data_IF_232128908043
#
_entry.id   IF_232128908043
#
_cell.length_a   1.000
_cell.length_b   1.000
_cell.length_c   1.000
_cell.angle_alpha   90.00
_cell.angle_beta   90.00
_cell.angle_gamma   90.00
#
_symmetry.space_group_name_H-M   'P 1'
#
loop_
_entity.id
_entity.type
_entity.pdbx_description
1 polymer ?
#
# COMPACT_ATOMS: atom_id res chain seq x y z
N UNK A 1 0.13 29.63 17.30
CA UNK A 1 0.73 29.56 15.86
C UNK A 1 1.22 27.85 16.51
N UNK A 2 0.84 26.73 15.98
CA UNK A 2 1.57 25.85 16.38
C UNK A 2 2.10 24.94 14.96
N UNK A 3 3.08 25.30 14.77
CA UNK A 3 3.83 24.52 13.20
C UNK A 3 3.43 22.83 13.89
N UNK A 4 2.63 22.10 13.06
CA UNK A 4 2.21 20.97 13.05
C UNK A 4 3.51 20.46 12.30
N UNK A 5 4.38 19.50 12.69
CA UNK A 5 5.45 18.82 11.66
C UNK A 5 4.90 17.73 11.29
N UNK A 6 4.21 17.94 10.25
CA UNK A 6 3.73 16.40 9.43
C UNK A 6 4.76 15.78 9.47
N UNK A 7 4.73 14.13 10.07
CA UNK A 7 5.29 12.84 9.78
C UNK A 7 5.30 12.90 8.18
N UNK A 8 6.44 12.04 7.39
CA UNK A 8 6.04 11.96 6.71
C UNK A 8 5.62 10.17 6.37
N UNK A 9 4.90 10.48 5.87
CA UNK A 9 3.71 9.45 5.62
C UNK A 9 4.76 8.48 4.02
N UNK A 10 5.51 7.54 4.37
CA UNK A 10 5.77 6.93 3.17
C UNK A 10 4.01 5.65 2.56
N UNK A 11 3.76 6.97 2.00
CA UNK A 11 2.69 6.13 0.70
C UNK A 11 2.66 4.99 0.02
N UNK A 12 2.60 3.61 0.49
CA UNK A 12 2.82 3.13 -1.27
C UNK A 12 2.01 3.42 -2.25
N UNK A 13 2.94 2.97 -2.89
CA UNK A 13 2.93 4.01 -4.85
C UNK A 13 1.71 2.67 -5.25
N UNK A 14 0.89 3.62 -6.23
CA UNK A 14 0.31 2.97 -7.37
C UNK A 14 0.98 2.46 -8.23
N UNK A 15 2.05 1.45 -8.40
CA UNK A 15 2.86 1.04 -9.52
C UNK A 15 2.42 0.44 -10.67
N UNK A 16 2.36 0.77 -11.76
CA UNK A 16 2.93 -0.07 -13.07
C UNK A 16 3.81 -0.97 -12.91
N UNK A 17 3.53 -2.43 -12.45
CA UNK A 17 5.35 -2.93 -12.79
C UNK A 17 4.70 -3.38 -13.94
N UNK A 18 5.46 -2.85 -15.21
CA UNK A 18 6.05 -3.49 -15.94
C UNK A 18 6.73 -4.94 -15.80
N UNK A 19 6.64 -5.96 -15.81
CA UNK A 19 7.12 -7.21 -16.20
C UNK A 19 8.23 -7.74 -16.73
N UNK A 20 9.19 -7.39 -16.48
CA UNK A 20 10.45 -7.58 -17.80
C UNK A 20 11.25 -9.20 -16.98
N UNK A 21 10.12 -10.20 -17.82
CA UNK A 21 10.47 -11.88 -17.13
C UNK A 21 11.62 -11.85 -17.59
N UNK A 22 12.53 -12.07 -16.88
CA UNK A 22 13.76 -13.08 -16.96
C UNK A 22 13.28 -14.40 -17.17
N UNK A 23 13.59 -14.70 -18.29
CA UNK A 23 13.49 -16.19 -18.76
C UNK A 23 14.56 -16.53 -18.69
N UNK A 24 14.79 -17.32 -17.75
CA UNK A 24 15.41 -18.35 -17.35
C UNK A 24 15.63 -19.68 -18.14
N UNK A 25 16.67 -19.11 -19.10
CA UNK A 25 17.03 -20.34 -20.35
C UNK A 25 18.80 -20.86 -19.74
N UNK A 26 18.60 -21.60 -19.69
CA UNK A 26 20.22 -22.09 -18.96
C UNK A 26 21.05 -21.95 -20.06
N UNK A 27 22.09 -20.76 -19.93
CA UNK A 27 23.19 -21.07 -20.49
C UNK A 27 24.61 -21.60 -19.22
N UNK A 28 24.88 -22.76 -19.01
CA UNK A 28 26.49 -22.82 -18.60
C UNK A 28 27.70 -21.54 -18.95
N UNK A 29 27.62 -20.77 -18.13
CA UNK A 29 28.17 -19.46 -18.30
C UNK A 29 30.20 -19.88 -17.03
N UNK A 30 30.71 -20.17 -17.72
CA UNK A 30 32.38 -20.64 -17.04
C UNK A 30 32.75 -19.10 -15.81
N UNK A 31 32.86 -20.02 -15.12
CA UNK A 31 33.71 -19.22 -14.08
C UNK A 31 34.25 -17.66 -14.21
N UNK A 32 33.51 -16.59 -13.87
CA UNK A 32 34.24 -15.21 -14.70
C UNK A 32 32.82 -14.07 -14.05
N UNK A 33 32.48 -13.98 -13.84
CA UNK A 33 31.36 -12.81 -13.43
C UNK A 33 32.29 -11.74 -12.61
N UNK A 34 32.96 -10.92 -13.21
CA UNK A 34 32.78 -9.85 -12.78
C UNK A 34 31.46 -9.07 -12.76
N UNK A 35 31.03 -9.24 -11.35
CA UNK A 35 30.07 -7.85 -11.31
C UNK A 35 30.63 -6.45 -11.42
N UNK A 36 30.33 -6.10 -12.77
CA UNK A 36 30.79 -5.09 -13.38
C UNK A 36 29.75 -3.83 -12.00
N UNK A 37 30.13 -3.61 -10.88
CA UNK A 37 29.99 -2.46 -10.11
C UNK A 37 29.58 -1.18 -11.04
N UNK A 38 28.09 -0.88 -11.38
CA UNK A 38 27.95 0.51 -12.18
C UNK A 38 28.94 2.01 -11.40
N UNK A 39 29.66 2.10 -11.86
CA UNK A 39 30.22 3.36 -11.07
C UNK A 39 29.04 4.21 -10.67
N UNK A 40 29.44 5.05 -9.45
CA UNK A 40 28.45 5.88 -8.87
C UNK A 40 28.02 6.92 -9.99
N UNK A 41 28.82 7.60 -11.19
CA UNK A 41 28.59 8.27 -11.68
C UNK A 41 27.82 7.72 -13.00
N UNK A 42 27.42 6.23 -13.42
CA UNK A 42 26.81 6.11 -14.63
C UNK A 42 25.38 5.75 -13.77
N UNK A 43 25.21 5.41 -12.41
CA UNK A 43 24.26 5.46 -11.76
C UNK A 43 23.09 7.14 -11.63
N UNK A 44 23.70 7.77 -11.55
CA UNK A 44 23.03 9.02 -12.03
C UNK A 44 22.70 9.50 -12.90
N UNK A 45 23.58 9.15 -13.92
CA UNK A 45 23.85 9.06 -15.32
C UNK A 45 22.29 8.02 -16.02
N UNK A 46 21.77 7.03 -15.67
CA UNK A 46 20.99 6.34 -15.39
C UNK A 46 19.29 7.10 -15.13
N UNK A 47 19.67 7.23 -13.93
CA UNK A 47 18.46 7.91 -13.08
C UNK A 47 18.07 8.95 -14.31
N UNK A 48 18.81 10.33 -14.64
CA UNK A 48 18.39 11.01 -15.38
C UNK A 48 17.78 10.53 -16.83
N UNK A 49 18.52 9.61 -17.37
CA UNK A 49 17.94 9.45 -18.89
C UNK A 49 16.73 8.68 -18.39
N UNK A 50 16.28 8.24 -17.23
CA UNK A 50 15.24 7.56 -16.76
C UNK A 50 14.12 8.11 -16.94
N UNK A 51 14.28 9.28 -15.85
CA UNK A 51 13.74 10.73 -16.26
C UNK A 51 12.96 11.51 -17.23
N UNK A 52 13.90 11.41 -17.97
CA UNK A 52 14.25 12.60 -19.37
C UNK A 52 13.07 11.77 -20.36
N UNK A 53 13.34 10.14 -20.42
CA UNK A 53 12.67 9.60 -21.19
C UNK A 53 11.04 9.65 -20.87
N UNK A 54 10.82 9.44 -19.46
CA UNK A 54 9.36 8.60 -19.04
C UNK A 54 8.57 9.63 -18.16
N UNK A 55 9.00 10.84 -17.68
CA UNK A 55 8.65 11.92 -16.86
C UNK A 55 6.66 12.47 -16.91
N UNK A 56 6.43 12.55 -16.33
CA UNK A 56 4.59 12.92 -17.11
C UNK A 56 4.50 13.95 -17.66
N UNK A 57 5.54 14.69 -17.25
CA UNK A 57 5.83 16.38 -17.19
C UNK A 57 6.86 16.65 -18.62
N UNK A 58 6.37 17.06 -19.59
CA UNK A 58 7.73 16.95 -20.58
C UNK A 58 8.51 18.48 -20.82
N UNK A 59 8.24 19.43 -19.98
CA UNK A 59 9.00 20.27 -19.32
C UNK A 59 10.00 20.47 -18.25
N UNK A 60 9.28 19.36 -17.57
CA UNK A 60 10.23 19.05 -16.55
C UNK A 60 9.81 20.45 -15.18
N UNK A 61 9.09 20.39 -15.28
CA UNK A 61 8.33 21.87 -14.18
C UNK A 61 9.36 23.05 -14.47
N UNK A 62 9.18 23.47 -15.78
CA UNK A 62 10.31 24.40 -16.22
C UNK A 62 12.03 24.16 -16.14
N UNK A 63 12.06 23.33 -15.65
CA UNK A 63 13.44 23.22 -15.09
C UNK A 63 14.27 22.69 -16.36
N UNK A 64 15.38 23.21 -17.41
CA UNK A 64 16.81 23.20 -18.32
C UNK A 64 16.75 21.08 -17.63
N UNK A 65 16.14 20.04 -17.96
CA UNK A 65 16.58 18.93 -17.15
C UNK A 65 18.14 18.79 -18.00
N UNK A 66 18.32 19.15 -19.12
CA UNK A 66 20.27 19.01 -19.95
C UNK A 66 21.13 19.78 -19.40
N UNK A 67 20.59 21.06 -18.63
CA UNK A 67 21.34 21.44 -18.01
C UNK A 67 21.75 20.32 -16.54
N UNK A 68 20.31 20.19 -16.32
CA UNK A 68 20.91 19.60 -14.49
C UNK A 68 21.36 18.47 -15.11
N UNK A 69 21.58 17.42 -16.56
CA UNK A 69 22.32 16.44 -16.56
C UNK A 69 23.89 17.01 -16.50
N UNK A 70 24.48 18.13 -17.07
CA UNK A 70 25.51 18.69 -17.50
C UNK A 70 26.16 19.19 -15.97
N UNK A 71 25.29 19.66 -14.92
CA UNK A 71 26.01 19.97 -13.70
C UNK A 71 26.56 18.63 -13.08
N UNK A 72 25.40 17.42 -13.13
CA UNK A 72 25.62 17.01 -12.18
C UNK A 72 26.77 15.63 -12.35
N UNK A 73 26.64 15.84 -14.02
CA UNK A 73 27.74 14.52 -14.52
C UNK A 73 28.67 15.70 -14.50
N UNK A 74 29.19 16.48 -13.91
CA UNK A 74 30.02 17.35 -13.93
C UNK A 74 30.87 17.33 -12.41
N UNK A 75 30.46 16.48 -11.56
CA UNK A 75 30.37 16.09 -10.25
C UNK A 75 31.38 15.34 -10.19
N UNK A 76 32.38 14.88 -9.21
CA UNK A 76 33.16 13.50 -8.62
C UNK A 76 32.20 12.50 -7.50
N UNK A 77 32.24 11.69 -7.40
CA UNK A 77 31.86 10.93 -6.28
C UNK A 77 32.87 9.95 -6.21
N UNK A 78 32.71 9.70 -4.81
CA UNK A 78 33.64 8.95 -4.18
C UNK A 78 32.85 7.58 -3.69
N UNK A 79 31.99 7.73 -3.40
CA UNK A 79 31.22 6.86 -3.25
C UNK A 79 30.04 6.52 -3.54
N UNK A 80 28.94 5.51 -2.91
CA UNK A 80 27.37 5.16 -3.31
C UNK A 80 26.34 6.50 -2.72
N UNK A 81 26.94 6.19 -1.69
CA UNK A 81 25.91 7.34 -0.59
C UNK A 81 26.24 9.10 -1.10
N UNK A 82 27.37 9.35 -1.52
CA UNK A 82 26.98 10.70 -2.71
C UNK A 82 26.60 10.57 -3.61
N UNK A 83 27.05 9.43 -4.80
CA UNK A 83 25.50 9.51 -5.26
C UNK A 83 24.06 9.84 -5.84
N UNK A 84 23.95 8.41 -4.25
CA UNK A 84 22.67 8.67 -3.97
C UNK A 84 22.01 10.09 -3.40
N UNK A 85 22.88 10.87 -2.35
CA UNK A 85 22.34 11.97 -2.31
C UNK A 85 22.29 12.99 -3.02
N UNK A 86 23.46 13.10 -4.67
CA UNK A 86 23.16 13.91 -5.57
C UNK A 86 21.70 13.27 -6.45
N UNK A 87 21.78 12.18 -6.40
CA UNK A 87 20.30 12.01 -7.14
C UNK A 87 19.02 12.60 -6.84
N UNK A 88 19.11 12.14 -5.58
CA UNK A 88 17.94 12.45 -4.74
C UNK A 88 17.96 14.27 -4.21
N UNK A 89 18.68 14.99 -4.86
CA UNK A 89 19.06 16.56 -5.11
C UNK A 89 18.55 16.92 -6.75
N UNK A 90 19.18 15.82 -7.49
CA UNK A 90 18.98 15.92 -8.77
C UNK A 90 16.94 15.34 -9.54
N UNK A 91 16.60 15.00 -8.67
CA UNK A 91 14.93 14.69 -8.49
C UNK A 91 14.13 15.51 -8.00
N UNK A 92 14.73 16.36 -7.01
CA UNK A 92 13.91 16.99 -6.17
C UNK A 92 13.78 18.62 -7.10
N UNK A 93 14.53 19.11 -8.07
CA UNK A 93 14.16 20.06 -8.73
C UNK A 93 12.94 19.88 -9.29
N UNK A 94 12.19 18.61 -9.95
CA UNK A 94 11.05 18.65 -10.96
C UNK A 94 9.94 18.76 -9.66
N UNK A 95 9.70 19.14 -8.36
CA UNK A 95 9.08 19.22 -7.50
C UNK A 95 7.70 18.68 -7.59
N UNK A 96 8.03 17.44 -7.88
CA UNK A 96 7.32 15.99 -7.42
C UNK A 96 7.56 14.89 -6.63
N UNK A 97 6.87 14.86 -5.84
CA UNK A 97 7.50 14.22 -4.29
C UNK A 97 7.41 12.66 -4.49
N UNK A 98 6.67 12.17 -5.75
CA UNK A 98 6.36 11.05 -6.60
C UNK A 98 7.55 10.47 -7.30
N UNK A 99 8.51 11.07 -7.97
CA UNK A 99 9.69 10.98 -8.77
C UNK A 99 10.58 10.91 -7.98
N UNK A 100 11.13 9.72 -7.04
CA UNK A 100 11.82 9.09 -6.21
C UNK A 100 12.75 8.50 -6.43
N UNK A 101 14.28 8.55 -6.13
CA UNK A 101 15.14 7.19 -5.39
C UNK A 101 15.03 6.37 -4.73
N UNK A 102 15.29 5.34 -4.43
CA UNK A 102 14.83 4.65 -3.77
C UNK A 102 16.25 3.45 -3.03
N UNK A 103 16.92 3.60 -2.03
CA UNK A 103 18.26 2.81 -1.82
C UNK A 103 17.74 1.38 -2.05
N UNK A 104 18.81 0.94 -2.12
CA UNK A 104 18.43 -0.68 -1.68
C UNK A 104 17.50 -1.59 -0.76
N UNK A 105 17.75 -0.96 0.55
CA UNK A 105 16.76 -0.79 1.29
C UNK A 105 15.17 -0.49 1.68
N UNK A 106 15.54 0.70 0.97
CA UNK A 106 13.86 1.35 0.55
C UNK A 106 13.15 0.82 -0.47
N UNK A 107 14.11 0.24 -1.56
CA UNK A 107 13.32 -0.41 -2.73
C UNK A 107 12.90 -1.56 -2.20
N UNK A 108 13.67 -2.32 -1.43
CA UNK A 108 13.25 -4.28 -0.86
C UNK A 108 12.04 -3.56 -0.14
N UNK A 109 11.97 -2.93 0.96
CA UNK A 109 10.71 -2.61 1.52
C UNK A 109 9.50 -2.39 0.52
N UNK A 110 9.31 -1.27 -0.66
CA UNK A 110 8.22 -1.09 -0.98
C UNK A 110 7.92 -2.75 -2.07
N UNK A 111 8.80 -3.37 -2.36
CA UNK A 111 8.64 -4.62 -3.19
C UNK A 111 7.84 -5.74 -2.28
N UNK A 112 8.60 -5.79 -0.85
CA UNK A 112 7.67 -6.53 0.25
C UNK A 112 5.76 -6.41 0.35
N UNK A 113 5.97 -4.69 0.95
CA UNK A 113 4.74 -4.29 0.60
C UNK A 113 3.85 -4.34 -1.04
N UNK A 114 4.46 -4.71 -2.11
CA UNK A 114 3.88 -4.74 -3.08
C UNK A 114 3.10 -6.44 -3.35
N UNK A 115 4.45 -7.56 -3.27
CA UNK A 115 4.27 -8.78 -3.33
C UNK A 115 3.49 -9.12 -2.18
N UNK A 116 3.47 -8.80 -1.34
CA UNK A 116 2.43 -9.21 0.04
C UNK A 116 3.02 -10.21 0.90
N UNK A 117 4.88 -10.47 0.38
CA UNK A 117 5.08 -11.81 1.23
C UNK A 117 5.98 -11.58 1.45
N UNK A 118 6.88 -11.71 2.78
CA UNK A 118 8.52 -11.11 2.87
C UNK A 118 9.22 -12.04 3.94
N UNK A 119 10.32 -12.25 3.80
CA UNK A 119 11.56 -13.92 4.58
C UNK A 119 11.78 -13.38 5.96
N UNK A 120 11.37 -13.80 6.93
CA UNK A 120 11.72 -13.66 8.25
C UNK A 120 11.26 -14.78 9.02
N UNK A 121 10.55 -13.91 10.47
CA UNK A 121 10.49 -15.10 11.40
C UNK A 121 8.75 -14.51 11.70
N UNK A 122 8.39 -13.15 10.90
CA UNK A 122 7.08 -12.34 11.84
C UNK A 122 6.31 -11.94 12.76
N UNK A 123 7.54 -10.74 12.37
CA UNK A 123 6.91 -9.36 14.02
C UNK A 123 7.05 -8.65 12.83
N UNK A 124 6.37 -7.95 13.90
CA UNK A 124 6.20 -6.11 13.69
C UNK A 124 6.85 -5.86 14.92
N UNK A 125 7.98 -4.74 14.73
CA UNK A 125 8.65 -4.19 15.44
C UNK A 125 8.59 -2.53 15.22
N UNK A 126 8.74 -1.61 16.46
CA UNK A 126 9.05 -0.47 16.45
C UNK A 126 10.16 -0.25 17.26
N UNK A 127 10.59 0.94 17.49
CA UNK A 127 11.65 1.58 18.98
C UNK A 127 10.80 2.32 19.87
N UNK A 128 11.04 2.15 21.00
CA UNK A 128 10.60 2.90 22.15
C UNK A 128 11.30 4.40 21.99
N UNK A 129 10.74 5.35 21.99
CA UNK A 129 11.29 7.04 21.67
C UNK A 129 11.89 7.10 22.79
N UNK A 130 11.89 6.74 24.17
CA UNK A 130 12.59 7.38 24.88
C UNK A 130 13.64 6.56 25.52
N UNK A 131 13.89 4.79 25.44
CA UNK A 131 14.61 3.88 25.84
C UNK A 131 15.70 3.58 24.40
N UNK A 132 14.71 3.95 23.50
CA UNK A 132 15.81 3.88 22.41
C UNK A 132 15.81 1.85 21.90
N UNK A 133 15.18 1.28 22.56
CA UNK A 133 15.01 -0.22 22.77
C UNK A 133 14.00 -0.68 21.94
N UNK A 134 14.39 -1.96 21.16
CA UNK A 134 13.67 -2.84 20.40
C UNK A 134 12.27 -3.06 20.90
N UNK A 135 11.27 -3.06 20.47
CA UNK A 135 9.93 -3.45 20.96
C UNK A 135 9.16 -4.37 20.00
N UNK A 136 8.73 -5.36 20.43
CA UNK A 136 7.67 -6.09 19.53
C UNK A 136 6.26 -5.32 20.17
N UNK A 137 6.08 -5.08 18.23
CA UNK A 137 4.65 -4.57 18.85
C UNK A 137 3.48 -5.99 18.74
N UNK A 138 3.99 -6.34 17.79
CA UNK A 138 2.85 -7.93 17.75
C UNK A 138 3.76 -8.81 16.95
N UNK A 139 3.58 -9.93 17.14
CA UNK A 139 3.87 -11.35 16.36
C UNK A 139 2.88 -11.23 15.29
N UNK A 140 3.01 -11.94 14.37
CA UNK A 140 1.98 -12.30 12.91
C UNK A 140 1.45 -13.57 13.18
N UNK A 141 -0.01 -14.07 13.39
CA UNK A 141 -0.33 -15.07 13.52
C UNK A 141 -0.05 -15.94 12.36
N UNK A 142 0.19 -17.28 13.09
CA UNK A 142 0.94 -18.79 12.14
C UNK A 142 1.96 -18.34 11.75
N UNK A 143 3.31 -18.03 12.02
CA UNK A 143 4.35 -17.49 11.49
C UNK A 143 5.18 -17.80 12.73
N UNK A 144 6.61 -18.31 12.51
CA UNK A 144 7.48 -18.66 13.48
C UNK A 144 7.62 -17.72 14.38
N UNK A 145 7.59 -16.89 14.99
CA UNK A 145 7.63 -15.97 15.56
C UNK A 145 6.31 -15.86 17.39
N UNK A 146 5.26 -16.38 16.39
CA UNK A 146 3.96 -16.68 17.02
C UNK A 146 3.56 -18.15 17.54
N UNK A 147 4.32 -18.41 16.84
CA UNK A 147 4.81 -20.37 17.23
C UNK A 147 6.03 -20.11 17.74
N UNK A 148 6.44 -19.53 18.18
CA UNK A 148 7.72 -20.02 19.29
C UNK A 148 7.11 -18.87 20.64
N UNK A 149 5.99 -18.43 20.86
CA UNK A 149 5.53 -17.72 21.65
C UNK A 149 6.28 -16.33 22.21
N UNK A 150 6.78 -15.70 20.98
CA UNK A 150 6.99 -13.97 20.88
C UNK A 150 5.46 -13.51 21.47
N UNK A 151 5.34 -12.71 22.68
CA UNK A 151 4.46 -11.73 22.98
C UNK A 151 4.79 -10.02 22.16
N UNK A 152 3.42 -9.21 22.23
CA UNK A 152 3.49 -7.71 22.26
C UNK A 152 4.09 -7.44 23.40
N UNK A 153 4.69 -6.39 22.98
CA UNK A 153 5.64 -5.99 24.08
C UNK A 153 6.77 -6.89 24.52
N UNK A 154 7.46 -7.70 24.57
CA UNK A 154 8.83 -8.24 24.53
C UNK A 154 10.09 -7.01 23.97
N UNK A 155 10.95 -7.14 24.60
CA UNK A 155 12.03 -6.18 24.27
C UNK A 155 13.05 -6.82 23.45
N UNK A 156 13.61 -7.02 22.38
CA UNK A 156 14.42 -7.79 22.07
C UNK A 156 15.74 -6.47 22.35
N UNK A 157 16.81 -8.13 22.97
CA UNK A 157 17.96 -7.48 23.41
C UNK A 157 19.11 -8.08 22.39
N UNK A 158 19.16 -9.02 21.98
CA UNK A 158 20.07 -9.71 21.31
C UNK A 158 19.37 -10.23 19.87
N UNK A 159 20.00 -10.42 18.27
CA UNK A 159 19.59 -11.25 17.57
C UNK A 159 21.18 -12.04 17.56
N UNK A 160 21.26 -13.34 17.24
CA UNK A 160 22.30 -14.26 17.12
C UNK A 160 23.06 -13.92 17.85
N UNK A 161 23.09 -13.48 19.26
CA UNK A 161 23.83 -13.51 20.06
C UNK A 161 24.44 -11.93 20.28
N UNK A 162 24.18 -11.01 19.31
CA UNK A 162 24.76 -9.81 19.01
C UNK A 162 23.94 -9.16 19.92
N UNK A 163 24.19 -7.95 20.66
CA UNK A 163 23.45 -7.02 21.28
C UNK A 163 22.61 -5.98 20.13
N UNK A 164 21.48 -5.74 20.92
CA UNK A 164 20.35 -4.74 20.14
C UNK A 164 20.67 -3.69 20.77
N UNK A 165 21.47 -3.30 21.63
CA UNK A 165 21.99 -1.52 22.34
C UNK A 165 22.35 -0.55 20.90
N UNK A 166 21.82 0.12 20.79
CA UNK A 166 22.36 1.66 19.74
C UNK A 166 21.78 1.01 18.53
N UNK A 167 21.16 0.10 17.91
CA UNK A 167 20.62 -0.68 16.82
C UNK A 167 19.09 -0.03 16.88
N UNK A 168 18.81 0.40 15.43
CA UNK A 168 17.93 1.35 15.05
C UNK A 168 16.92 0.12 14.69
N UNK A 169 15.61 0.09 14.19
CA UNK A 169 14.93 -0.83 13.27
C UNK A 169 15.03 -1.82 12.43
N UNK A 170 15.64 -0.79 11.56
CA UNK A 170 16.44 -1.22 10.20
C UNK A 170 17.27 -2.21 10.17
N UNK A 171 18.40 -1.72 10.97
CA UNK A 171 19.63 -2.73 11.23
C UNK A 171 19.20 -4.45 11.79
N UNK A 172 18.11 -4.12 13.08
CA UNK A 172 17.25 -5.24 13.33
C UNK A 172 16.83 -5.83 12.60
N UNK A 173 15.84 -5.33 11.88
CA UNK A 173 14.97 -6.31 10.84
C UNK A 173 16.31 -6.84 9.95
N UNK A 174 17.59 -6.34 9.41
CA UNK A 174 18.56 -6.78 8.35
C UNK A 174 18.71 -8.01 8.67
N UNK A 175 19.24 -8.37 10.26
CA UNK A 175 19.79 -9.50 11.35
C UNK A 175 18.82 -10.28 11.32
N UNK A 176 17.17 -10.02 11.67
CA UNK A 176 16.20 -10.60 11.44
C UNK A 176 15.87 -11.55 10.60
N UNK A 177 15.64 -11.21 9.54
CA UNK A 177 16.02 -11.11 7.89
C UNK A 177 16.81 -12.01 7.62
N UNK A 178 16.38 -12.84 6.60
CA UNK A 178 17.65 -14.12 5.69
C UNK A 178 16.99 -15.42 5.02
N UNK A 179 17.67 -16.06 4.23
CA UNK A 179 17.33 -17.29 3.45
C UNK A 179 16.08 -17.75 4.31
N UNK A 180 14.87 -18.32 3.57
CA UNK A 180 14.32 -19.70 4.01
C UNK A 180 14.38 -20.35 4.30
N UNK A 181 13.98 -20.99 6.20
CA UNK A 181 14.79 -22.24 6.42
C UNK A 181 16.24 -22.09 7.15
N UNK A 182 16.86 -20.85 7.06
CA UNK A 182 17.65 -20.41 7.94
C UNK A 182 17.16 -20.30 9.06
N UNK A 183 18.37 -20.28 10.12
CA UNK A 183 17.91 -20.04 11.48
C UNK A 183 18.26 -18.70 12.46
N UNK A 184 17.59 -18.04 13.25
CA UNK A 184 17.58 -17.23 13.60
C UNK A 184 17.57 -17.08 15.50
N UNK A 185 18.63 -16.33 16.38
CA UNK A 185 17.71 -16.57 17.88
C UNK A 185 17.57 -15.22 18.15
N UNK A 186 16.21 -14.82 18.59
CA UNK A 186 15.96 -13.69 19.45
C UNK A 186 15.97 -13.65 20.83
N UNK A 187 16.83 -13.02 21.52
CA UNK A 187 16.94 -13.19 22.72
C UNK A 187 15.96 -11.40 23.35
N UNK A 188 14.55 -12.09 24.02
CA UNK A 188 13.95 -11.03 24.31
C UNK A 188 13.60 -10.71 25.91
N UNK A 189 13.94 -9.93 26.23
CA UNK A 189 13.16 -9.43 28.03
C UNK A 189 11.71 -8.76 27.95
N UNK A 190 11.20 -9.93 28.94
CA UNK A 190 9.34 -9.62 29.14
C UNK A 190 9.41 -9.90 30.56
N UNK A 191 9.25 -8.99 31.02
CA UNK A 191 9.32 -8.30 32.47
C UNK A 191 11.25 -8.31 32.75
N UNK A 192 11.08 -9.12 33.96
CA UNK A 192 12.36 -9.50 34.61
C UNK A 192 13.52 -10.48 33.97
N UNK A 193 12.12 -10.91 33.48
CA UNK A 193 13.06 -12.24 32.34
C UNK A 193 13.87 -12.31 30.88
N UNK A 194 14.64 -13.34 30.87
CA UNK A 194 15.33 -13.00 30.16
C UNK A 194 15.10 -14.68 28.96
N UNK A 195 14.44 -14.64 27.98
CA UNK A 195 14.26 -15.78 27.16
C UNK A 195 14.54 -15.82 25.63
N UNK A 196 15.40 -16.66 25.30
CA UNK A 196 15.74 -17.35 24.22
C UNK A 196 14.79 -17.87 23.30
N UNK A 197 14.74 -17.63 21.96
CA UNK A 197 13.95 -18.25 21.11
C UNK A 197 14.32 -18.02 19.51
N UNK A 198 14.87 -19.41 19.58
CA UNK A 198 15.52 -19.93 18.25
C UNK A 198 14.28 -20.38 17.54
N UNK A 199 14.39 -19.75 16.24
CA UNK A 199 13.36 -19.86 15.08
C UNK A 199 13.69 -19.93 13.61
N UNK A 200 13.19 -20.83 12.76
CA UNK A 200 13.37 -20.74 11.05
C UNK A 200 12.20 -19.65 10.65
N UNK A 201 13.77 -18.85 9.66
CA UNK A 201 12.60 -17.72 9.08
C UNK A 201 12.20 -18.80 7.74
N UNK A 202 11.18 -18.04 7.58
CA UNK A 202 10.15 -18.78 6.63
C UNK A 202 9.70 -17.18 5.93
N UNK A 203 9.16 -17.60 4.50
CA UNK A 203 8.39 -17.18 3.62
C UNK A 203 6.84 -16.46 4.33
N UNK A 204 6.83 -15.40 4.83
CA UNK A 204 5.03 -15.11 5.58
C UNK A 204 4.40 -14.21 4.59
N UNK A 205 3.64 -14.74 3.97
CA UNK A 205 2.29 -13.82 3.86
C UNK A 205 1.72 -12.84 4.67
N UNK A 206 1.53 -11.63 3.76
CA UNK A 206 0.36 -10.97 4.66
C UNK A 206 -0.70 -10.81 3.91
N UNK A 207 -2.01 -10.82 4.98
CA UNK A 207 -3.22 -11.09 4.80
C UNK A 207 -3.92 -9.41 4.66
N UNK A 208 -3.65 -8.83 3.64
CA UNK A 208 -4.34 -7.79 3.13
C UNK A 208 -5.80 -7.10 3.68
N UNK A 209 -6.71 -8.84 3.19
CA UNK A 209 -8.17 -8.94 3.55
C UNK A 209 -8.68 -9.32 4.72
N UNK A 210 -9.04 -8.54 5.60
CA UNK A 210 -10.32 -8.95 6.79
C UNK A 210 -11.50 -8.85 6.41
N UNK A 211 -11.73 -9.84 7.34
CA UNK A 211 -13.63 -9.92 6.58
C UNK A 211 -13.97 -10.72 8.12
N UNK A 212 -15.38 -10.14 8.19
CA UNK A 212 -16.44 -10.34 9.07
C UNK A 212 -17.67 -10.35 9.22
N UNK A 213 -18.58 -11.45 9.35
CA UNK A 213 -20.32 -11.00 9.75
C UNK A 213 -20.37 -9.93 11.19
N UNK A 214 -21.11 -8.92 10.61
CA UNK A 214 -21.52 -8.25 11.57
C UNK A 214 -22.95 -7.85 11.75
N UNK A 215 -23.59 -8.41 12.87
CA UNK A 215 -25.26 -7.73 13.25
C UNK A 215 -25.61 -6.85 13.46
N UNK A 216 -26.37 -6.11 12.28
CA UNK A 216 -26.75 -5.13 12.68
C UNK A 216 -29.03 -5.24 12.58
N UNK A 217 -29.19 -3.64 13.29
CA UNK A 217 -30.69 -3.73 13.46
C UNK A 217 -31.27 -4.09 12.22
N UNK A 218 -30.77 -3.55 10.73
CA UNK A 218 -31.54 -4.02 9.83
C UNK A 218 -30.98 -5.46 8.82
N UNK A 219 -29.98 -6.01 9.94
CA UNK A 219 -29.50 -7.31 9.35
C UNK A 219 -27.85 -7.81 9.40
N UNK A 220 -27.91 -9.31 8.53
CA UNK A 220 -26.10 -9.13 8.60
C UNK A 220 -25.54 -8.21 7.78
N UNK A 221 -24.32 -7.98 7.98
CA UNK A 221 -23.52 -7.34 7.21
C UNK A 221 -22.18 -7.86 6.84
N UNK A 222 -21.73 -7.73 6.26
CA UNK A 222 -20.26 -8.38 5.52
C UNK A 222 -19.65 -6.72 5.40
N UNK A 223 -18.97 -7.37 6.76
CA UNK A 223 -17.37 -6.05 6.90
C UNK A 223 -16.18 -6.95 5.84
N UNK A 224 -15.54 -5.78 5.20
CA UNK A 224 -14.17 -6.02 4.99
C UNK A 224 -13.28 -5.08 4.72
N UNK A 225 -12.48 -5.45 5.62
CA UNK A 225 -11.25 -3.79 5.70
C UNK A 225 -10.34 -4.48 4.62
N UNK A 226 -9.77 -3.46 3.37
CA UNK A 226 -8.41 -4.05 2.89
C UNK A 226 -7.75 -2.71 3.34
N UNK A 227 -6.72 -3.17 3.28
CA UNK A 227 -5.32 -2.20 3.95
C UNK A 227 -4.10 -1.82 3.08
N UNK A 228 -3.91 -3.36 2.16
CA UNK A 228 -3.56 -2.62 1.26
C UNK A 228 -3.79 -3.57 -0.20
N UNK A 229 -3.60 -2.76 -1.24
CA UNK A 229 -3.28 -3.84 -2.69
C UNK A 229 -2.01 -4.45 -3.01
N UNK A 230 -1.77 -5.30 -2.63
CA UNK A 230 -0.77 -6.18 -2.85
C UNK A 230 -0.92 -7.31 -3.75
N UNK A 231 -0.20 -8.31 -4.38
CA UNK A 231 -0.49 -8.83 -5.35
C UNK A 231 -1.65 -10.39 -5.03
N UNK A 232 -1.55 -10.48 -3.27
CA UNK A 232 -2.87 -11.35 -3.05
C UNK A 232 -4.36 -10.74 -2.64
N UNK A 233 -3.84 -9.39 -2.84
CA UNK A 233 -5.44 -8.59 -2.08
C UNK A 233 -6.52 -9.36 -3.08
N UNK A 234 -6.55 -9.29 -4.55
CA UNK A 234 -7.57 -9.81 -5.16
C UNK A 234 -8.48 -11.05 -5.20
N UNK A 235 -7.20 -12.12 -5.18
CA UNK A 235 -7.70 -13.52 -4.49
C UNK A 235 -8.03 -13.57 -3.00
N UNK A 236 -7.97 -13.10 -2.14
CA UNK A 236 -8.31 -12.79 -0.70
C UNK A 236 -9.46 -11.81 -0.86
N UNK A 237 -10.11 -10.59 -1.45
CA UNK A 237 -10.88 -10.51 -1.73
C UNK A 237 -12.19 -10.98 -2.07
N UNK A 238 -11.86 -11.50 -3.07
CA UNK A 238 -13.02 -12.41 -3.90
C UNK A 238 -13.16 -13.69 -2.92
N UNK A 239 -12.09 -14.44 -1.89
CA UNK A 239 -12.60 -15.13 -1.17
C UNK A 239 -13.68 -14.79 -0.24
N UNK A 240 -12.79 -13.27 0.64
CA UNK A 240 -14.18 -12.66 1.88
C UNK A 240 -15.85 -12.66 0.85
N UNK A 241 -15.70 -12.42 -0.59
CA UNK A 241 -16.88 -12.27 -0.97
C UNK A 241 -17.58 -12.88 -0.91
N UNK A 242 -16.45 -14.38 -1.57
CA UNK A 242 -17.76 -15.53 -1.32
C UNK A 242 -18.26 -15.98 -0.38
N UNK A 243 -17.43 -15.61 0.63
CA UNK A 243 -17.69 -16.39 1.78
C UNK A 243 -19.17 -15.57 2.65
N UNK A 244 -18.69 -14.33 2.63
CA UNK A 244 -19.87 -14.07 3.15
C UNK A 244 -21.18 -14.06 2.41
N UNK A 245 -21.30 -13.75 1.01
CA UNK A 245 -22.18 -14.34 0.42
C UNK A 245 -23.19 -15.60 0.80
N UNK A 246 -22.27 -16.72 1.92
CA UNK A 246 -23.05 -17.89 1.73
C UNK A 246 -23.94 -17.35 3.30
N UNK A 247 -22.93 -16.13 4.36
CA UNK A 247 -23.72 -16.17 5.21
C UNK A 247 -25.03 -15.03 5.58
N UNK A 248 -25.80 -15.19 4.47
CA UNK A 248 -27.33 -14.39 3.82
C UNK A 248 -27.13 -13.20 4.36
N UNK A 249 -26.08 -12.03 4.07
CA UNK A 249 -25.90 -10.93 4.32
C UNK A 249 -27.04 -9.63 3.63
N UNK A 250 -27.02 -8.78 3.82
CA UNK A 250 -28.17 -7.86 3.34
C UNK A 250 -27.41 -6.19 2.68
N UNK A 251 -25.53 -6.75 2.94
CA UNK A 251 -25.22 -5.82 2.22
C UNK A 251 -23.84 -5.74 2.73
N UNK A 252 -22.90 -4.94 2.22
CA UNK A 252 -21.23 -5.00 2.63
C UNK A 252 -20.89 -3.34 3.10
N UNK A 253 -19.89 -3.15 4.04
CA UNK A 253 -19.14 -2.00 4.17
C UNK A 253 -17.32 -2.64 3.50
N UNK A 254 -17.07 -1.75 2.50
CA UNK A 254 -15.55 -2.03 2.22
C UNK A 254 -14.60 -0.76 2.98
N UNK A 255 -14.43 -1.44 3.68
CA UNK A 255 -13.48 0.06 4.49
C UNK A 255 -11.91 -0.11 3.80
N UNK A 256 -11.49 0.68 2.97
CA UNK A 256 -9.96 1.74 2.54
C UNK A 256 -9.57 2.52 3.66
N UNK A 257 -9.85 3.16 4.87
CA UNK A 257 -9.45 3.50 5.66
C UNK A 257 -8.10 3.94 5.90
N UNK A 258 -6.94 4.27 5.48
CA UNK A 258 -5.49 4.43 6.01
C UNK A 258 -4.67 3.44 5.15
N UNK A 259 -5.51 2.92 3.79
CA UNK A 259 -5.01 2.34 2.78
C UNK A 259 -4.24 3.04 1.81
N UNK A 260 -2.92 3.21 1.78
CA UNK A 260 -2.37 4.26 0.80
C UNK A 260 -2.28 3.58 -0.54
N UNK A 261 -2.75 2.02 -1.04
CA UNK A 261 -2.94 2.42 -2.72
C UNK A 261 -2.30 0.94 -2.69
N UNK A 262 -1.42 0.84 -3.42
CA UNK A 262 -0.17 -0.63 -3.97
C UNK A 262 -0.95 -0.93 -5.47
N UNK A 263 -0.87 -1.99 -6.00
CA UNK A 263 -0.77 -1.95 -7.10
C UNK A 263 -2.08 -2.22 -8.02
N UNK A 264 -1.92 -1.07 -8.85
CA UNK A 264 -2.68 -0.72 -10.05
C UNK A 264 -3.74 -1.87 -10.47
N UNK A 265 -3.59 -3.45 -11.10
CA UNK A 265 -4.19 -3.83 -11.05
C UNK A 265 -5.15 -5.12 -10.39
N UNK A 266 -3.89 -4.94 -8.92
CA UNK A 266 -5.21 -5.85 -8.01
C UNK A 266 -6.47 -4.13 -7.81
N UNK A 267 -5.89 -3.17 -7.77
CA UNK A 267 -7.39 -2.62 -7.79
C UNK A 267 -8.55 -2.61 -9.07
N UNK A 268 -8.08 -2.96 -9.82
CA UNK A 268 -9.31 -3.15 -11.16
C UNK A 268 -9.52 -4.09 -10.84
N UNK A 269 -9.07 -5.34 -10.77
CA UNK A 269 -9.50 -6.99 -10.50
C UNK A 269 -10.64 -6.90 -9.32
N UNK A 270 -10.21 -5.89 -7.83
CA UNK A 270 -11.23 -5.82 -6.84
C UNK A 270 -12.22 -4.85 -7.78
N UNK A 271 -12.38 -4.24 -8.45
CA UNK A 271 -13.34 -2.95 -8.82
C UNK A 271 -14.10 -4.03 -9.99
N UNK A 272 -13.88 -4.62 -11.06
CA UNK A 272 -14.42 -6.07 -11.22
C UNK A 272 -15.19 -6.96 -10.61
N UNK A 273 -14.84 -7.15 -9.25
CA UNK A 273 -15.42 -7.87 -8.79
C UNK A 273 -16.87 -6.95 -7.94
N UNK A 274 -17.12 -6.08 -8.07
CA UNK A 274 -17.59 -4.93 -7.28
C UNK A 274 -19.02 -4.55 -8.76
N UNK A 275 -18.42 -3.71 -9.96
CA UNK A 275 -19.22 -3.72 -10.93
C UNK A 275 -19.40 -4.78 -12.03
N UNK A 276 -20.62 -4.74 -12.47
CA UNK A 276 -21.16 -5.71 -13.96
C UNK A 276 -20.41 -4.88 -15.08
N UNK A 277 -20.65 -3.27 -15.46
CA UNK A 277 -20.46 -2.87 -16.41
C UNK A 277 -19.97 -1.38 -15.76
N UNK A 278 -19.09 -0.52 -17.02
CA UNK A 278 -18.36 0.99 -17.04
C UNK A 278 -17.16 1.25 -16.56
N UNK A 279 -16.81 2.30 -17.04
CA UNK A 279 -15.07 2.32 -17.57
C UNK A 279 -14.93 2.26 -15.35
N UNK A 280 -13.45 2.30 -15.19
CA UNK A 280 -12.93 2.27 -13.81
C UNK A 280 -12.11 3.11 -13.83
N UNK A 281 -11.13 3.53 -14.65
CA UNK A 281 -9.82 4.25 -15.00
C UNK A 281 -9.85 4.66 -15.78
N UNK A 282 -9.01 5.37 -16.39
CA UNK A 282 -8.34 5.79 -17.98
C UNK A 282 -7.17 6.38 -17.13
N UNK A 283 -6.25 6.14 -17.92
CA UNK A 283 -4.52 6.83 -18.06
C UNK A 283 -4.55 7.56 -18.90
N UNK A 284 -3.75 8.62 -18.50
CA UNK A 284 -3.47 10.02 -19.21
C UNK A 284 -1.73 9.97 -18.91
N UNK A 285 -1.18 10.24 -20.14
CA UNK A 285 0.22 10.18 -19.90
C UNK A 285 0.40 11.48 -20.86
N UNK A 286 1.94 11.85 -21.17
CA UNK A 286 2.41 13.32 -21.94
C UNK A 286 1.92 13.24 -23.24
N UNK A 287 1.57 12.26 -24.05
CA UNK A 287 0.85 12.10 -25.33
C UNK A 287 -0.60 11.89 -25.19
N UNK A 288 -1.49 11.74 -24.01
CA UNK A 288 -2.91 11.90 -24.62
C UNK A 288 -3.42 10.53 -23.49
N UNK A 289 -4.78 10.44 -23.84
CA UNK A 289 -5.28 8.90 -23.21
C UNK A 289 -4.42 7.70 -23.92
N UNK A 290 -3.53 7.30 -22.56
CA UNK A 290 -2.65 6.35 -23.03
C UNK A 290 -3.51 4.46 -22.90
N UNK A 291 -4.41 4.61 -21.76
CA UNK A 291 -4.92 3.44 -22.06
C UNK A 291 -6.49 3.58 -21.07
N UNK A 292 -7.73 2.60 -20.83
CA UNK A 292 -8.64 2.81 -20.01
C UNK A 292 -9.26 1.42 -19.77
N UNK A 293 -9.51 0.97 -18.79
CA UNK A 293 -9.87 -0.60 -17.97
C UNK A 293 -11.23 0.18 -17.55
N UNK A 294 -11.64 -1.63 -17.83
CA UNK A 294 -13.63 -1.68 -17.85
C UNK A 294 -13.37 -2.70 -16.66
N UNK A 295 -15.08 -2.46 -15.94
CA UNK A 295 -15.78 -3.62 -15.86
C UNK A 295 -15.95 -4.31 -16.73
N UNK A 296 -15.83 -5.74 -16.72
CA UNK A 296 -15.83 -6.93 -17.32
C UNK A 296 -17.14 -8.10 -17.47
N UNK A 297 -18.01 -7.80 -16.31
CA UNK A 297 -19.53 -8.64 -16.25
C UNK A 297 -19.23 -9.57 -15.32
N UNK A 298 -18.13 -9.40 -14.53
CA UNK A 298 -18.23 -10.68 -13.54
C UNK A 298 -18.64 -9.84 -11.80
N UNK A 299 -18.97 -8.91 -12.29
CA UNK A 299 -19.84 -8.61 -10.61
C UNK A 299 -19.81 -9.87 -9.79
N UNK A 300 -19.47 -10.01 -8.56
CA UNK A 300 -19.53 -10.96 -7.92
C UNK A 300 -20.86 -10.89 -6.76
N UNK A 301 -21.59 -9.46 -6.92
CA UNK A 301 -22.67 -9.44 -6.06
C UNK A 301 -23.30 -7.94 -6.20
N UNK A 302 -24.38 -7.73 -6.49
CA UNK A 302 -25.68 -6.75 -6.65
C UNK A 302 -26.07 -6.04 -5.51
N UNK A 303 -25.07 -6.62 -4.21
CA UNK A 303 -25.82 -6.24 -3.26
C UNK A 303 -25.33 -4.74 -2.50
N UNK A 304 -26.52 -4.01 -1.95
CA UNK A 304 -26.04 -2.62 -1.35
C UNK A 304 -24.22 -2.84 -1.22
N UNK A 305 -23.52 -1.67 -1.20
CA UNK A 305 -22.05 -1.41 -0.98
C UNK A 305 -22.31 -0.01 -0.38
N UNK A 306 -21.17 0.08 1.09
CA UNK A 306 -20.88 1.50 0.99
C UNK A 306 -19.03 1.15 1.22
N UNK A 307 -18.65 2.65 0.77
CA UNK A 307 -17.62 2.48 1.23
C UNK A 307 -16.98 4.09 1.82
N UNK A 308 -16.19 3.08 3.26
CA UNK A 308 -15.21 3.70 4.20
C UNK A 308 -14.05 4.19 3.51
N UNK A 309 -13.54 6.30 3.48
CA UNK A 309 -12.83 6.39 3.26
C UNK A 309 -12.00 7.55 3.97
N UNK A 310 -10.58 7.78 4.39
CA UNK A 310 -10.41 9.08 4.82
C UNK A 310 -9.12 9.54 4.56
N UNK A 311 -8.27 10.47 4.66
CA UNK A 311 -7.01 11.59 4.17
C UNK A 311 -5.99 10.06 3.72
N UNK A 312 -6.26 8.78 4.88
CA UNK A 312 -5.00 8.08 4.47
C UNK A 312 -5.43 7.16 3.35
N UNK A 313 -6.65 7.02 2.77
CA UNK A 313 -7.25 6.18 1.61
C UNK A 313 -6.45 7.01 0.48
N UNK A 314 -5.50 6.60 -0.34
CA UNK A 314 -4.75 6.97 -1.92
C UNK A 314 -4.87 6.08 -2.90
N UNK A 315 -4.30 6.72 -3.88
CA UNK A 315 -3.99 6.21 -5.27
C UNK A 315 -5.04 4.84 -5.85
N UNK A 316 -4.62 3.39 -5.67
CA UNK A 316 -5.55 2.41 -5.77
C UNK A 316 -6.70 2.78 -4.92
N UNK A 317 -6.79 2.89 -3.55
CA UNK A 317 -8.00 3.00 -3.07
C UNK A 317 -9.03 4.23 -3.35
N UNK A 318 -8.01 5.69 -4.43
CA UNK A 318 -9.01 6.37 -4.59
C UNK A 318 -9.41 6.07 -5.85
N UNK A 319 -8.75 5.54 -6.22
CA UNK A 319 -9.36 4.09 -7.97
C UNK A 319 -10.15 3.77 -7.47
N UNK A 320 -10.33 2.62 -6.96
CA UNK A 320 -11.30 1.66 -6.15
C UNK A 320 -12.63 2.28 -6.12
N UNK A 321 -12.29 3.82 -4.84
CA UNK A 321 -13.49 4.68 -4.52
C UNK A 321 -14.16 5.29 -5.41
N UNK A 322 -13.11 5.94 -6.32
CA UNK A 322 -13.77 6.88 -7.63
C UNK A 322 -14.86 6.23 -8.58
N UNK A 323 -14.00 5.18 -8.92
CA UNK A 323 -14.65 3.93 -10.00
C UNK A 323 -16.18 3.42 -9.24
N UNK A 324 -16.28 3.32 -7.90
CA UNK A 324 -17.45 2.69 -7.70
C UNK A 324 -18.51 3.80 -7.12
N UNK A 325 -17.97 5.22 -6.59
CA UNK A 325 -18.77 6.70 -6.81
C UNK A 325 -19.51 6.93 -8.01
N UNK A 326 -18.42 6.81 -9.01
CA UNK A 326 -18.66 7.54 -10.63
C UNK A 326 -19.88 6.20 -10.74
N UNK A 327 -19.38 5.21 -10.87
CA UNK A 327 -21.08 4.62 -11.45
C UNK A 327 -21.72 4.05 -10.94
N UNK A 328 -22.18 4.89 -9.57
CA UNK A 328 -23.20 4.45 -8.79
C UNK A 328 -23.23 3.35 -7.99
N UNK A 329 -22.24 2.93 -7.89
CA UNK A 329 -22.27 1.41 -7.24
C UNK A 329 -22.32 1.25 -5.81
N UNK A 330 -21.77 2.72 -4.66
CA UNK A 330 -21.35 2.73 -3.75
C UNK A 330 -21.48 4.03 -3.61
N UNK A 331 -21.82 4.32 -2.26
CA UNK A 331 -21.79 5.28 -1.85
C UNK A 331 -20.59 5.38 -0.77
N UNK A 332 -19.69 6.90 -0.79
CA UNK A 332 -18.13 6.62 0.04
C UNK A 332 -19.04 7.86 1.12
N UNK A 333 -17.91 7.14 2.28
CA UNK A 333 -18.48 7.75 3.23
C UNK A 333 -17.55 7.86 4.18
N UNK A 334 -17.35 8.96 5.38
CA UNK A 334 -15.96 9.51 5.84
C UNK A 334 -15.33 10.93 5.11
N UNK A 335 -14.08 11.05 5.12
CA UNK A 335 -13.58 12.26 5.16
C UNK A 335 -13.00 12.46 3.32
N UNK A 336 -12.34 13.53 2.74
CA UNK A 336 -11.75 13.43 2.00
C UNK A 336 -9.98 12.73 1.69
N UNK A 337 -10.07 11.70 0.91
CA UNK A 337 -8.78 10.94 0.35
C UNK A 337 -7.62 11.89 0.02
N UNK A 338 -6.99 11.33 0.38
CA UNK A 338 -5.41 12.17 0.30
C UNK A 338 -5.03 12.84 -0.75
N UNK A 339 -5.34 12.55 -2.56
CA UNK A 339 -5.50 13.29 -3.51
C UNK A 339 -4.28 12.61 -4.57
N UNK A 340 -3.58 11.69 -4.24
CA UNK A 340 -2.75 11.06 -5.20
C UNK A 340 -3.48 10.10 -6.94
N UNK A 341 -3.34 10.90 -7.65
CA UNK A 341 -3.98 10.89 -8.66
C UNK A 341 -2.52 10.47 -9.63
N UNK A 342 -1.59 10.15 -9.56
CA UNK A 342 -0.25 9.82 -10.57
C UNK A 342 -0.09 8.29 -10.45
N UNK A 343 0.18 7.95 -11.79
CA UNK A 343 1.38 7.00 -12.06
C UNK A 343 3.10 6.96 -11.85
N UNK A 344 2.88 6.04 -11.31
CA UNK A 344 4.92 5.58 -11.14
C UNK A 344 4.99 4.32 -11.90
N UNK A 345 5.93 4.34 -12.45
CA UNK A 345 7.12 3.32 -13.13
C UNK A 345 7.75 3.05 -12.10
N UNK A 346 7.96 1.88 -11.68
CA UNK A 346 8.80 1.56 -10.79
C UNK A 346 9.96 0.98 -11.78
N UNK A 347 11.48 1.30 -11.65
CA UNK A 347 11.96 0.16 -11.94
C UNK A 347 13.73 0.29 -11.17
N UNK A 348 13.94 -1.13 -11.20
CA UNK A 348 15.25 -1.50 -10.10
C UNK A 348 16.38 -1.17 -11.11
N UNK A 349 17.40 -0.26 -10.29
CA UNK A 349 18.48 -0.25 -11.02
C UNK A 349 19.85 -1.46 -10.58
N UNK A 350 20.81 -1.19 -11.25
CA UNK A 350 21.71 -1.86 -11.43
C UNK A 350 22.72 -2.24 -10.28
N UNK A 351 22.53 -1.46 -8.57
CA UNK A 351 23.28 -1.55 -7.59
C UNK A 351 22.03 -2.02 -6.40
N UNK A 352 20.78 -2.76 -7.17
CA UNK A 352 19.90 -3.25 -6.02
C UNK A 352 18.61 -1.91 -5.55
N UNK A 353 19.58 -0.83 -6.18
CA UNK A 353 18.89 0.21 -6.34
C UNK A 353 17.28 0.64 -6.58
N UNK A 354 16.47 1.46 -6.27
CA UNK A 354 15.04 1.40 -7.20
C UNK A 354 14.90 3.14 -7.69
N UNK A 355 14.19 3.20 -9.09
CA UNK A 355 13.75 4.33 -8.78
C UNK A 355 12.31 4.56 -9.50
N UNK A 356 11.54 5.05 -8.39
CA UNK A 356 10.05 5.76 -8.65
C UNK A 356 9.76 6.73 -9.67
N UNK A 357 9.53 6.92 -11.28
CA UNK A 357 8.92 7.68 -11.92
C UNK A 357 7.85 8.29 -12.54
N UNK A 358 6.97 9.41 -12.17
CA UNK A 358 5.96 9.50 -12.39
C UNK A 358 5.85 9.93 -13.76
N UNK A 359 4.66 8.92 -14.36
CA UNK A 359 4.66 8.88 -16.07
C UNK A 359 3.28 9.24 -16.59
N UNK A 360 2.62 8.96 -15.69
CA UNK A 360 1.31 9.67 -16.48
C UNK A 360 0.06 9.81 -14.93
N UNK A 361 -0.87 10.30 -15.26
CA UNK A 361 -2.47 10.54 -14.33
C UNK A 361 -3.58 10.02 -14.45
N UNK A 362 -3.99 9.32 -13.54
CA UNK A 362 -5.55 8.46 -13.26
C UNK A 362 -6.84 9.47 -13.41
N UNK A 363 -7.63 9.21 -14.37
CA UNK A 363 -8.93 10.07 -14.87
C UNK A 363 -9.61 9.03 -13.70
N UNK A 364 -10.95 9.27 -12.79
CA UNK A 364 -12.14 8.39 -12.89
C UNK A 364 -12.69 8.15 -13.89
N UNK A 365 -13.86 7.66 -13.76
CA UNK A 365 -14.25 7.22 -15.19
C UNK A 365 -15.62 9.01 -15.61
N UNK A 366 -15.84 9.59 -14.47
CA UNK A 366 -16.49 10.91 -15.00
C UNK A 366 -15.61 11.91 -15.43
N UNK A 367 -14.25 11.55 -15.53
CA UNK A 367 -12.90 12.26 -16.46
C UNK A 367 -12.53 12.65 -14.99
N UNK A 368 -12.89 12.56 -13.53
CA UNK A 368 -12.24 13.78 -12.48
C UNK A 368 -10.72 13.14 -11.88
N UNK A 369 -9.52 14.55 -12.16
CA UNK A 369 -8.47 14.17 -12.17
C UNK A 369 -8.20 14.34 -10.55
N UNK A 370 -7.44 12.92 -10.40
CA UNK A 370 -8.03 12.53 -8.60
C UNK A 370 -6.48 13.51 -8.03
N UNK A 371 -5.79 13.84 -8.86
CA UNK A 371 -4.28 14.77 -8.29
C UNK A 371 -4.36 15.44 -7.12
N UNK A 372 -4.18 16.29 -6.19
CA UNK A 372 -4.37 17.42 -5.46
C UNK A 372 -5.62 17.46 -4.92
N UNK A 373 -6.58 16.97 -5.70
CA UNK A 373 -8.42 16.67 -5.90
C UNK A 373 -8.87 15.10 -4.26
N UNK A 374 -8.61 14.66 -4.65
CA UNK A 374 -8.63 13.15 -4.19
C UNK A 374 -10.54 13.14 -4.32
N UNK A 375 -10.94 11.90 -4.26
CA UNK A 375 -12.52 11.30 -3.65
C UNK A 375 -13.03 12.18 -2.37
N UNK A 376 -14.16 12.86 -2.73
CA UNK A 376 -15.11 13.30 -1.94
C UNK A 376 -15.56 12.76 -1.20
N UNK A 377 -16.73 12.31 0.09
CA UNK A 377 -16.90 11.34 0.39
C UNK A 377 -18.62 11.89 -0.16
N UNK A 378 -19.51 10.95 -0.60
CA UNK A 378 -20.62 11.64 -0.59
C UNK A 378 -21.79 11.68 0.72
N UNK A 379 -21.25 11.12 1.61
CA UNK A 379 -21.77 11.64 3.27
C UNK A 379 -20.50 11.62 4.05
N UNK A 380 -19.86 13.35 3.94
CA UNK A 380 -18.98 13.74 4.90
C UNK A 380 -19.15 13.14 6.24
N UNK A 381 -18.07 12.60 7.18
CA UNK A 381 -18.35 12.59 8.57
C UNK A 381 -16.83 12.49 9.23
N UNK A 382 -16.24 13.34 9.95
CA UNK A 382 -15.29 13.78 10.85
C UNK A 382 -15.25 13.09 11.94
N UNK A 383 -14.03 12.45 12.30
CA UNK A 383 -13.60 11.83 13.95
C UNK A 383 -12.57 13.02 14.35
N UNK A 384 -13.49 13.67 16.10
CA UNK A 384 -12.51 14.21 16.34
C UNK A 384 -11.40 13.67 17.36
N UNK A 385 -10.50 14.51 17.60
CA UNK A 385 -8.73 13.72 18.29
C UNK A 385 -9.52 13.10 18.98
N UNK A 386 -10.06 12.98 19.74
CA UNK A 386 -10.10 11.97 20.88
C UNK A 386 -10.96 10.59 20.21
N UNK A 387 -12.01 10.69 19.15
CA UNK A 387 -12.45 9.46 18.45
C UNK A 387 -11.33 8.57 17.86
N UNK A 388 -10.34 9.77 17.45
CA UNK A 388 -9.22 9.22 16.37
C UNK A 388 -7.88 8.18 17.39
N UNK A 389 -7.90 9.37 18.69
CA UNK A 389 -6.67 8.86 19.21
C UNK A 389 -7.37 7.38 20.16
N UNK A 390 -8.74 7.52 20.50
CA UNK A 390 -8.97 6.40 21.14
C UNK A 390 -9.18 5.21 19.91
N UNK A 391 -9.28 5.18 18.82
CA UNK A 391 -9.10 4.05 17.68
C UNK A 391 -7.90 3.57 17.44
N UNK A 392 -7.01 4.71 17.11
CA UNK A 392 -5.71 4.45 16.92
C UNK A 392 -4.99 3.39 18.06
N UNK A 393 -5.29 3.74 19.38
CA UNK A 393 -5.28 2.80 20.65
C UNK A 393 -5.36 1.67 20.91
N UNK A 394 -6.74 0.97 20.24
CA UNK A 394 -7.81 0.05 20.10
C UNK A 394 -8.40 0.00 18.80
N UNK A 395 -7.51 -0.74 17.97
CA UNK A 395 -7.90 -1.03 16.68
C UNK A 395 -8.96 -2.64 16.80
N UNK A 396 -9.32 -3.17 18.00
CA UNK A 396 -10.85 -3.80 17.78
C UNK A 396 -12.06 -3.17 18.08
N UNK A 397 -12.00 -1.83 18.14
CA UNK A 397 -13.07 -1.16 17.95
C UNK A 397 -13.40 -0.36 16.27
N UNK A 398 -12.43 -0.80 15.44
CA UNK A 398 -12.81 -0.47 13.79
C UNK A 398 -13.31 -1.69 13.28
N UNK A 399 -14.45 -0.86 12.75
CA UNK A 399 -15.69 -1.49 11.98
C UNK A 399 -16.64 -2.30 13.15
N UNK A 400 -16.50 -1.66 14.09
CA UNK A 400 -17.84 -1.78 14.96
C UNK A 400 -18.81 -0.48 15.44
N UNK A 401 -19.73 -0.93 16.29
CA UNK A 401 -20.69 0.32 16.50
C UNK A 401 -19.82 1.16 17.22
N UNK A 402 -18.72 1.29 17.68
CA UNK A 402 -17.73 2.00 18.80
C UNK A 402 -16.95 2.96 17.87
N UNK A 403 -17.04 2.65 16.37
CA UNK A 403 -16.44 3.62 15.15
C UNK A 403 -17.37 4.16 14.81
N UNK A 404 -17.31 5.64 15.10
CA UNK A 404 -18.10 6.72 14.99
C UNK A 404 -18.59 6.40 12.99
N UNK A 405 -17.35 6.91 12.05
CA UNK A 405 -17.65 6.63 10.71
C UNK A 405 -18.60 5.35 9.95
N UNK A 406 -17.70 3.87 11.08
CA UNK A 406 -18.38 2.57 10.18
C UNK A 406 -19.91 2.63 10.66
N UNK A 407 -20.40 3.33 12.04
CA UNK A 407 -22.21 3.27 12.51
C UNK A 407 -22.37 4.06 11.69
N UNK A 408 -21.63 5.90 10.78
CA UNK A 408 -22.66 6.48 9.88
C UNK A 408 -22.70 5.42 8.44
N UNK A 409 -21.74 4.73 8.26
CA UNK A 409 -21.80 3.70 6.46
C UNK A 409 -23.19 2.64 7.35
N UNK A 410 -23.56 2.12 8.61
CA UNK A 410 -24.53 1.55 8.87
C UNK A 410 -25.46 1.73 8.28
N UNK A 411 -26.01 3.40 8.89
CA UNK A 411 -26.83 4.60 8.40
C UNK A 411 -27.00 4.47 7.06
N UNK A 412 -26.26 4.58 6.29
CA UNK A 412 -26.15 4.69 5.06
C UNK A 412 -26.45 3.83 4.19
N UNK A 413 -26.07 2.90 4.77
CA UNK A 413 -26.15 1.57 4.10
C UNK A 413 -27.82 0.76 4.13
N UNK A 414 -28.33 0.85 5.40
CA UNK A 414 -29.56 0.42 5.85
C UNK A 414 -30.76 1.15 4.83
N UNK A 415 -30.15 2.59 4.08
CA UNK A 415 -31.19 3.78 3.35
C UNK A 415 -30.78 2.65 2.05
N UNK A 416 -29.53 2.10 1.48
CA UNK A 416 -29.45 1.61 0.28
C UNK A 416 -30.20 0.30 0.37
N UNK A 417 -30.08 -0.49 1.31
CA UNK A 417 -30.68 -1.75 1.24
C UNK A 417 -32.29 -1.62 1.17
N UNK A 418 -32.98 -0.61 1.92
CA UNK A 418 -34.46 -0.36 1.49
C UNK A 418 -34.88 0.50 0.26
N UNK A 419 -34.13 0.87 -0.27
CA UNK A 419 -33.86 1.43 -2.03
C UNK A 419 -34.17 0.17 -2.57
N UNK A 420 -33.33 -0.49 -2.39
CA UNK A 420 -32.80 -1.56 -3.28
C UNK A 420 -33.88 -2.82 -3.48
N UNK A 421 -34.65 -3.24 -1.97
CA UNK A 421 -35.78 -3.72 -1.60
C UNK A 421 -37.33 -3.18 -2.57
N UNK A 422 -37.09 -1.82 -2.48
CA UNK A 422 -38.24 -0.99 -2.94
C UNK A 422 -38.19 -1.19 -4.66
N UNK A 423 -36.97 -1.26 -5.32
CA UNK A 423 -37.02 -1.04 -6.92
C UNK A 423 -37.29 -2.58 -7.07
N UNK A 424 -36.85 -3.86 -6.75
CA UNK A 424 -37.30 -4.95 -6.67
C UNK A 424 -38.68 -5.16 -6.62
N UNK A 425 -39.04 -4.19 -5.61
CA UNK A 425 -40.98 -4.89 -6.00
C UNK A 425 -41.46 -4.25 -6.79
N UNK A 426 -40.91 -3.03 -7.56
CA UNK A 426 -41.30 -2.34 -8.26
C UNK A 426 -41.26 -2.90 -9.48
N UNK A 427 -40.35 -3.29 -10.02
CA UNK A 427 -40.02 -4.22 -11.42
C UNK A 427 -41.05 -5.67 -11.27
N UNK A 428 -41.80 -6.02 -9.93
CA UNK A 428 -42.12 -7.54 -10.05
C UNK A 428 -43.58 -7.48 -10.35
N UNK A 429 -44.09 -6.18 -10.09
CA UNK A 429 -45.50 -6.09 -10.41
C UNK A 429 -46.56 -6.10 -11.96
N UNK A 430 -47.36 -6.83 -12.21
CA UNK A 430 -47.67 -6.92 -13.16
C UNK A 430 -48.20 -5.57 -13.85
N UNK A 431 -48.12 -5.35 -15.08
CA UNK A 431 -48.81 -4.42 -15.74
C UNK A 431 -50.24 -4.72 -15.59
#
# INVERSE_FOLDING_TARGET
>A
MTITKRGLVLGATAVAVTTVTVTGAGLHLSQGQAFFQESPKELVDEVWQLVDRNYVDATFNQVDWQAVRREYLGRSYTDREEAYTAIREMLEKLDDPYTRFMDPQEFRNMQIDTSGELTGVGIQLSQDEETKELLVIAPIEDTPAFEAGILAQDVIIKIDGQDTEGMDVNQAVTLIRGPVGSEVTLTVRRGDRQLEFPMRRAQIELHPVRFSVQDSPNGRIGYIRLTQFSANAAEEMKAAIDSLEQENITGYVLDLRSNPGGLLYASIDIARMWLEDGVIVSTVDRQGVSDEESANGQALTERPLVVLVDGGSASASEILSGALQDNKRAMVVGTQTFGKGLVQSVRGLGDGSGLAVTVAKYLTPSGRDINHEGIAPDVMIELSDEQREQLSRDLTQVGTPQDPQYARALDVLAQEVRASQENRRAETRPQ
#
